data_IF_768943362685
#
_entry.id   IF_768943362685
#
_cell.length_a   1.000
_cell.length_b   1.000
_cell.length_c   1.000
_cell.angle_alpha   90.00
_cell.angle_beta   90.00
_cell.angle_gamma   90.00
#
_symmetry.space_group_name_H-M   'P 1'
#
loop_
_entity.id
_entity.type
_entity.pdbx_description
1 polymer ?
#
# COMPACT_ATOMS: atom_id res chain seq x y z
N UNK A 1 13.81 19.49 5.72
CA UNK A 1 13.12 18.82 5.80
C UNK A 1 11.34 18.93 5.08
N UNK A 2 11.73 20.50 5.05
CA UNK A 2 10.39 21.62 4.65
C UNK A 2 10.15 20.95 2.91
N UNK A 3 11.41 20.60 2.32
CA UNK A 3 11.04 20.46 0.96
C UNK A 3 10.60 19.40 0.48
N UNK A 4 10.64 18.30 1.32
CA UNK A 4 10.85 16.95 0.78
C UNK A 4 9.07 16.53 1.09
N UNK A 5 8.62 17.67 1.78
CA UNK A 5 6.96 17.27 2.04
C UNK A 5 6.24 17.91 0.94
N UNK A 6 6.37 18.98 -0.32
CA UNK A 6 5.93 19.56 -1.24
C UNK A 6 5.95 18.29 -2.21
N UNK A 7 7.29 17.70 -2.36
CA UNK A 7 7.43 17.04 -3.65
C UNK A 7 6.26 15.63 -3.65
N UNK A 8 6.21 15.31 -2.19
CA UNK A 8 5.49 14.19 -2.29
C UNK A 8 4.22 14.14 -2.03
N UNK A 9 3.38 15.52 -1.69
CA UNK A 9 2.38 16.26 -2.07
C UNK A 9 2.05 15.60 -3.35
N UNK A 10 3.10 16.48 -4.46
CA UNK A 10 2.83 16.26 -6.06
C UNK A 10 2.67 14.84 -6.88
N UNK A 11 3.63 14.23 -6.31
CA UNK A 11 3.81 12.98 -6.57
C UNK A 11 2.23 12.08 -5.98
N UNK A 12 2.29 12.20 -5.07
CA UNK A 12 0.28 11.67 -4.50
C UNK A 12 -0.78 11.77 -4.91
N UNK A 13 -0.84 13.48 -5.94
CA UNK A 13 -1.67 13.68 -6.64
C UNK A 13 -1.47 13.22 -7.82
N UNK A 14 -0.57 12.86 -8.26
CA UNK A 14 -0.22 12.22 -9.87
C UNK A 14 -0.70 10.63 -10.14
N UNK A 15 0.03 10.26 -9.11
CA UNK A 15 -0.45 8.72 -8.25
C UNK A 15 -1.69 8.12 -8.20
N UNK A 16 -2.05 8.97 -7.88
CA UNK A 16 -3.92 9.02 -7.39
C UNK A 16 -4.98 9.52 -9.22
N UNK A 17 -4.40 9.91 -10.18
CA UNK A 17 -4.91 10.39 -11.66
C UNK A 17 -4.72 8.91 -12.76
N UNK A 18 -3.39 8.13 -12.07
CA UNK A 18 -2.81 6.98 -13.12
C UNK A 18 -4.32 6.13 -12.27
N UNK A 19 -5.66 6.04 -13.27
CA UNK A 19 -6.07 5.33 -13.15
C UNK A 19 -6.64 4.31 -13.59
N UNK A 20 -5.54 3.43 -14.49
CA UNK A 20 -5.69 2.41 -15.71
C UNK A 20 -4.51 1.60 -15.24
N UNK A 21 -3.43 1.56 -14.74
CA UNK A 21 -2.64 0.66 -14.74
C UNK A 21 -1.40 0.89 -15.52
N UNK A 22 -1.37 2.06 -16.34
CA UNK A 22 -0.53 3.02 -17.22
C UNK A 22 0.23 3.47 -16.87
N UNK A 23 1.22 3.30 -16.67
CA UNK A 23 2.87 4.03 -16.09
C UNK A 23 2.67 4.89 -16.95
N UNK A 24 2.74 6.35 -17.07
CA UNK A 24 3.58 7.24 -17.65
C UNK A 24 4.80 7.85 -16.80
N UNK A 25 5.58 8.42 -17.84
CA UNK A 25 6.61 9.21 -17.32
C UNK A 25 6.49 10.65 -16.91
N UNK A 26 6.56 10.91 -15.25
CA UNK A 26 6.33 12.13 -15.06
C UNK A 26 7.94 12.79 -15.50
N UNK A 27 7.84 13.97 -16.50
CA UNK A 27 8.45 14.89 -16.12
C UNK A 27 8.91 16.20 -15.59
N UNK A 28 9.12 16.74 -14.76
CA UNK A 28 9.34 18.54 -14.81
C UNK A 28 10.60 18.86 -15.48
N UNK A 29 9.53 19.38 -16.44
CA UNK A 29 10.40 20.88 -16.60
C UNK A 29 10.55 22.35 -15.94
N UNK A 30 12.10 23.14 -16.58
CA UNK A 30 12.66 24.55 -15.84
C UNK A 30 11.13 24.75 -16.51
N UNK A 31 10.73 25.16 -14.99
CA UNK A 31 9.25 26.03 -15.41
C UNK A 31 8.37 25.85 -14.43
N UNK A 32 7.89 24.75 -14.25
CA UNK A 32 6.53 24.68 -13.10
C UNK A 32 5.69 23.88 -14.08
N UNK A 33 6.21 23.22 -15.42
CA UNK A 33 4.91 22.38 -15.94
C UNK A 33 5.41 20.41 -15.73
N UNK A 34 4.66 20.32 -15.04
CA UNK A 34 4.54 18.71 -15.21
C UNK A 34 3.50 18.49 -15.96
N UNK A 35 3.78 17.30 -17.16
CA UNK A 35 3.24 16.33 -17.70
C UNK A 35 3.61 15.12 -17.98
N UNK A 36 2.32 14.02 -17.93
CA UNK A 36 2.24 12.69 -17.57
C UNK A 36 1.59 12.13 -18.98
N UNK A 37 2.47 11.44 -19.44
CA UNK A 37 2.09 10.85 -20.52
C UNK A 37 1.72 11.96 -22.27
N UNK A 38 2.63 12.48 -22.04
CA UNK A 38 2.82 14.04 -23.04
C UNK A 38 0.90 14.04 -22.79
N UNK A 39 0.33 14.45 -22.17
CA UNK A 39 -0.89 15.18 -21.98
C UNK A 39 -0.77 16.37 -20.95
N UNK A 40 -1.47 17.24 -21.51
CA UNK A 40 -1.58 18.78 -20.92
C UNK A 40 -1.17 18.80 -19.80
N UNK A 41 -0.55 20.49 -19.25
CA UNK A 41 0.35 20.59 -18.39
C UNK A 41 -0.57 20.72 -17.37
N UNK A 42 -0.26 19.66 -16.20
CA UNK A 42 -0.55 20.07 -14.98
C UNK A 42 0.06 21.35 -14.00
N UNK A 43 -0.28 22.60 -14.06
CA UNK A 43 0.69 23.51 -13.20
C UNK A 43 0.74 23.41 -12.27
N UNK A 44 2.22 23.44 -11.77
CA UNK A 44 3.02 22.87 -10.06
C UNK A 44 3.41 24.29 -10.02
N UNK A 45 3.33 24.82 -9.08
CA UNK A 45 4.10 25.76 -8.34
C UNK A 45 4.95 25.09 -7.42
N UNK A 46 6.37 24.88 -7.40
CA UNK A 46 7.14 24.69 -6.95
C UNK A 46 8.17 25.58 -6.17
N UNK A 47 8.83 25.60 -5.42
CA UNK A 47 9.34 26.69 -4.56
C UNK A 47 10.96 27.02 -5.41
N UNK A 48 10.96 27.29 -6.43
CA UNK A 48 12.33 27.44 -7.19
C UNK A 48 13.63 26.79 -6.80
N UNK A 49 13.10 25.32 -7.26
CA UNK A 49 14.52 24.48 -7.05
C UNK A 49 14.13 23.98 -8.00
N UNK A 50 15.32 23.08 -8.46
CA UNK A 50 15.15 22.02 -9.71
C UNK A 50 14.84 20.78 -9.00
N UNK A 51 14.31 20.30 -9.41
CA UNK A 51 13.27 19.14 -9.31
C UNK A 51 13.35 18.15 -10.37
N UNK A 52 14.20 16.89 -10.11
CA UNK A 52 14.44 16.44 -11.08
C UNK A 52 13.73 15.24 -11.56
N UNK A 53 13.34 14.41 -12.83
CA UNK A 53 12.57 13.56 -13.29
C UNK A 53 12.16 12.40 -12.54
N UNK A 54 10.95 12.01 -11.90
CA UNK A 54 10.48 10.90 -11.22
C UNK A 54 10.17 9.91 -12.25
N UNK A 55 10.84 8.46 -12.06
CA UNK A 55 10.72 7.97 -12.89
C UNK A 55 9.34 6.37 -12.04
N UNK A 56 8.10 6.64 -12.74
CA UNK A 56 7.29 5.03 -12.08
C UNK A 56 7.59 4.14 -13.24
N UNK A 57 7.87 2.85 -11.96
CA UNK A 57 8.32 1.98 -12.79
C UNK A 57 7.20 1.17 -12.76
N UNK A 58 6.66 0.90 -13.86
CA UNK A 58 5.14 -0.11 -13.78
C UNK A 58 6.00 -1.40 -14.62
N UNK A 59 5.17 -1.96 -14.24
CA UNK A 59 5.64 -3.49 -14.40
C UNK A 59 5.44 -4.21 -15.52
N UNK A 60 3.92 -4.28 -15.67
CA UNK A 60 3.78 -5.28 -16.88
C UNK A 60 3.05 -4.30 -17.73
N UNK A 61 2.75 -4.42 -18.97
CA UNK A 61 1.58 -4.36 -20.02
C UNK A 61 0.73 -5.31 -19.90
N UNK A 62 -0.41 -5.48 -19.75
CA UNK A 62 -1.73 -6.16 -19.89
C UNK A 62 -1.24 -7.23 -20.78
N UNK A 63 -0.90 -8.75 -20.07
CA UNK A 63 -0.32 -9.59 -20.99
C UNK A 63 -2.03 -10.66 -21.40
N UNK A 64 -2.62 -9.83 -22.85
CA UNK A 64 -3.54 -10.58 -23.10
C UNK A 64 -3.31 -12.10 -23.06
N UNK A 65 -2.96 -12.71 -22.69
CA UNK A 65 -2.39 -14.41 -22.90
C UNK A 65 -2.21 -15.18 -21.47
N UNK A 66 -2.30 -13.95 -20.74
CA UNK A 66 -2.18 -14.54 -19.42
C UNK A 66 -3.46 -15.15 -18.56
N UNK A 67 -3.76 -16.61 -17.93
CA UNK A 67 -4.44 -16.83 -17.35
C UNK A 67 -4.60 -16.76 -16.27
N UNK A 68 -5.74 -15.94 -15.53
CA UNK A 68 -5.41 -16.36 -13.89
C UNK A 68 -5.56 -17.40 -13.61
N UNK A 69 -4.53 -17.39 -12.50
CA UNK A 69 -3.68 -18.46 -11.94
C UNK A 69 -4.26 -18.44 -10.27
N UNK A 70 -4.31 -19.52 -9.51
CA UNK A 70 -4.48 -18.90 -8.00
C UNK A 70 -3.88 -20.41 -7.28
N UNK A 71 -2.73 -20.30 -6.44
CA UNK A 71 -2.19 -21.48 -5.35
C UNK A 71 -2.82 -21.49 -4.05
N UNK A 72 -2.82 -22.08 -3.42
CA UNK A 72 -2.75 -22.59 -1.93
C UNK A 72 -1.74 -23.14 -1.35
N UNK A 73 -0.73 -22.60 -0.54
CA UNK A 73 0.50 -23.48 0.21
C UNK A 73 0.16 -23.41 1.65
N UNK A 74 0.67 -24.30 2.14
CA UNK A 74 1.07 -24.23 3.66
C UNK A 74 2.58 -24.38 3.82
N UNK A 75 2.49 -23.34 4.80
CA UNK A 75 4.62 -23.40 5.53
C UNK A 75 4.13 -23.81 6.72
N UNK A 76 5.55 -24.44 7.10
CA UNK A 76 5.47 -25.20 8.57
C UNK A 76 6.36 -24.65 9.30
N UNK A 77 6.90 -23.24 8.78
CA UNK A 77 7.79 -22.22 9.09
C UNK A 77 7.78 -21.05 8.39
N UNK A 78 8.14 -19.66 9.24
CA UNK A 78 8.09 -18.84 8.24
C UNK A 78 9.11 -18.61 7.82
N UNK A 79 9.30 -17.95 6.44
CA UNK A 79 10.27 -17.66 5.49
C UNK A 79 9.94 -18.77 4.43
N UNK A 80 9.52 -19.57 4.69
CA UNK A 80 9.12 -21.00 3.38
C UNK A 80 8.75 -20.23 1.93
N UNK A 81 7.74 -19.78 2.28
CA UNK A 81 6.78 -19.29 1.00
C UNK A 81 7.84 -18.82 -0.69
N UNK A 82 8.80 -18.04 -0.32
CA UNK A 82 9.81 -18.27 -1.69
C UNK A 82 10.35 -19.70 -1.97
N UNK A 83 10.70 -20.33 -1.22
CA UNK A 83 11.35 -22.01 -1.53
C UNK A 83 10.46 -22.81 -2.35
N UNK A 84 9.09 -22.67 -1.57
CA UNK A 84 7.85 -23.56 -1.76
C UNK A 84 7.46 -23.42 -3.40
N UNK A 85 7.27 -22.23 -3.57
CA UNK A 85 6.76 -21.86 -4.88
C UNK A 85 7.46 -20.91 -5.75
N UNK A 86 9.53 -20.97 -5.37
CA UNK A 86 10.16 -20.41 -6.29
C UNK A 86 9.27 -19.50 -7.50
N UNK A 87 9.99 -19.69 -8.81
CA UNK A 87 9.48 -19.12 -9.72
C UNK A 87 7.85 -18.65 -9.96
N UNK A 88 7.18 -20.06 -9.59
CA UNK A 88 5.84 -19.82 -9.51
C UNK A 88 4.84 -18.86 -8.95
N UNK A 89 5.95 -18.02 -8.03
CA UNK A 89 5.27 -17.05 -6.89
C UNK A 89 4.94 -15.80 -7.74
N UNK A 90 5.81 -15.39 -8.79
CA UNK A 90 5.57 -14.36 -9.69
C UNK A 90 4.29 -14.75 -10.90
N UNK A 91 3.97 -15.67 -10.75
CA UNK A 91 2.92 -16.37 -11.82
C UNK A 91 1.71 -16.42 -11.57
N UNK A 92 1.41 -16.52 -10.25
CA UNK A 92 0.20 -16.49 -9.58
C UNK A 92 -0.36 -15.38 -9.26
N UNK A 93 -1.72 -14.99 -9.69
CA UNK A 93 -2.85 -13.87 -8.97
C UNK A 93 -3.50 -13.84 -7.86
N UNK A 94 -3.68 -14.97 -7.66
CA UNK A 94 -3.99 -15.36 -6.19
C UNK A 94 -3.55 -16.06 -5.01
N UNK A 95 -3.08 -15.46 -3.61
CA UNK A 95 -2.22 -16.92 -3.49
C UNK A 95 -3.29 -16.94 -1.71
N UNK A 96 -3.56 -18.15 -1.48
CA UNK A 96 -4.14 -18.36 -0.45
C UNK A 96 -2.70 -19.00 0.43
N UNK A 97 -2.34 -18.50 1.71
CA UNK A 97 -1.29 -18.60 2.70
C UNK A 97 -1.64 -19.41 3.43
N UNK A 98 -1.49 -20.79 4.54
CA UNK A 98 -2.03 -21.22 5.48
C UNK A 98 -0.54 -21.41 6.56
N UNK A 99 -0.59 -21.59 7.81
CA UNK A 99 0.44 -21.95 8.82
C UNK A 99 1.45 -20.83 8.76
N UNK A 100 2.35 -20.72 9.00
CA UNK A 100 3.45 -19.93 9.45
C UNK A 100 4.15 -18.59 8.91
N UNK A 101 3.68 -17.19 8.97
CA UNK A 101 4.18 -16.30 8.30
C UNK A 101 5.10 -15.20 8.63
N UNK A 102 6.66 -14.71 7.96
CA UNK A 102 7.02 -14.00 8.84
C UNK A 102 7.30 -12.64 7.99
N UNK A 103 7.94 -11.89 7.65
CA UNK A 103 8.99 -10.89 7.44
C UNK A 103 9.09 -11.09 6.32
N UNK A 104 9.81 -12.13 5.56
CA UNK A 104 10.66 -12.71 4.30
C UNK A 104 9.38 -13.46 3.41
N UNK A 105 7.90 -13.63 3.82
CA UNK A 105 7.52 -13.93 3.28
C UNK A 105 6.05 -13.06 2.87
N UNK A 106 6.29 -11.75 3.78
CA UNK A 106 5.77 -10.80 3.29
C UNK A 106 6.65 -9.86 2.20
N UNK A 107 8.25 -9.74 2.01
CA UNK A 107 8.64 -9.56 1.14
C UNK A 107 8.47 -10.30 0.00
N UNK A 108 8.33 -11.80 -0.34
CA UNK A 108 8.07 -12.13 -1.04
C UNK A 108 6.91 -11.85 -1.71
N UNK A 109 5.71 -11.73 -0.91
CA UNK A 109 4.81 -11.43 -1.58
C UNK A 109 4.76 -10.01 -2.28
N UNK A 110 5.15 -9.34 -1.43
CA UNK A 110 5.34 -7.83 -1.86
C UNK A 110 6.53 -7.87 -3.20
N UNK A 111 7.47 -8.54 -4.00
CA UNK A 111 8.22 -9.12 -4.73
C UNK A 111 7.46 -9.38 -5.95
N UNK A 112 6.64 -10.32 -5.63
CA UNK A 112 5.30 -10.95 -6.69
C UNK A 112 4.35 -9.89 -7.04
N UNK A 113 3.78 -9.14 -6.13
CA UNK A 113 2.68 -8.22 -6.42
C UNK A 113 3.46 -6.90 -7.26
N UNK A 114 4.82 -6.72 -6.76
CA UNK A 114 5.49 -5.60 -7.69
C UNK A 114 6.22 -6.14 -8.71
N UNK A 115 6.52 -7.44 -9.37
CA UNK A 115 6.93 -8.03 -10.22
C UNK A 115 6.39 -9.17 -10.85
N UNK A 116 5.20 -9.79 -10.74
CA UNK A 116 4.40 -10.50 -10.72
C UNK A 116 2.86 -10.27 -11.03
N UNK A 117 2.31 -11.15 -10.89
CA UNK A 117 0.79 -10.83 -10.84
C UNK A 117 0.13 -10.78 -9.91
N UNK A 118 0.55 -11.11 -8.89
CA UNK A 118 0.25 -11.29 -7.75
C UNK A 118 -0.62 -9.88 -6.96
N UNK A 119 -2.04 -9.62 -7.40
CA UNK A 119 -3.02 -9.02 -6.87
C UNK A 119 -3.65 -9.41 -5.55
N UNK A 120 -4.04 -10.36 -5.02
CA UNK A 120 -5.23 -11.13 -4.07
C UNK A 120 -4.29 -12.21 -3.20
N UNK A 121 -3.94 -11.84 -1.90
CA UNK A 121 -3.36 -12.27 -0.44
C UNK A 121 -4.83 -12.65 0.42
N UNK A 122 -4.61 -14.37 0.27
CA UNK A 122 -5.91 -14.76 1.65
C UNK A 122 -4.29 -15.13 2.70
N UNK A 123 -4.66 -14.62 4.07
CA UNK A 123 -3.91 -15.32 4.86
C UNK A 123 -5.01 -15.43 6.02
N UNK A 124 -5.90 -15.50 5.92
CA UNK A 124 -7.21 -15.93 6.89
C UNK A 124 -7.04 -16.98 7.50
N UNK A 125 -6.03 -17.91 7.34
CA UNK A 125 -6.10 -19.40 8.08
C UNK A 125 -4.27 -19.17 8.19
N UNK A 126 -3.15 -18.08 8.06
CA UNK A 126 -1.92 -17.79 8.47
C UNK A 126 -1.80 -17.75 10.28
N UNK A 127 -0.61 -17.95 10.53
CA UNK A 127 -0.24 -17.69 11.68
C UNK A 127 1.01 -16.70 11.46
N UNK A 128 1.18 -15.34 11.78
CA UNK A 128 1.50 -14.15 11.93
C UNK A 128 2.69 -13.98 12.92
N UNK A 129 3.76 -13.84 12.35
CA UNK A 129 4.99 -13.65 13.73
C UNK A 129 4.77 -12.59 14.42
N UNK A 130 4.79 -12.64 15.61
CA UNK A 130 4.70 -11.69 16.28
C UNK A 130 3.23 -11.10 16.76
N UNK A 131 2.14 -11.62 15.67
CA UNK A 131 0.68 -11.49 15.92
C UNK A 131 0.48 -10.10 14.86
N UNK A 132 1.63 -9.95 13.68
CA UNK A 132 1.53 -8.46 13.58
C UNK A 132 2.06 -8.97 11.71
N UNK A 133 1.71 -7.53 10.95
CA UNK A 133 1.82 -7.26 9.45
C UNK A 133 3.38 -6.39 9.82
N UNK A 134 4.02 -6.86 9.52
CA UNK A 134 5.84 -6.12 9.95
C UNK A 134 5.42 -4.45 9.57
N UNK A 135 6.48 -3.76 10.23
CA UNK A 135 6.77 -2.87 9.36
C UNK A 135 6.88 -2.59 7.92
N UNK A 136 6.66 -1.46 7.04
CA UNK A 136 7.05 -1.26 5.60
C UNK A 136 6.61 -2.89 5.10
N UNK A 137 5.70 -3.73 5.16
CA UNK A 137 4.88 -5.41 4.43
C UNK A 137 5.49 -5.27 3.20
N UNK A 138 4.56 -4.28 2.50
CA UNK A 138 4.50 -4.21 0.78
C UNK A 138 5.14 -2.48 0.73
N UNK A 139 5.79 -2.35 1.56
CA UNK A 139 6.96 -1.07 0.78
C UNK A 139 7.99 -1.32 1.18
N UNK A 140 9.10 -1.32 0.34
CA UNK A 140 10.67 -1.21 0.56
C UNK A 140 11.42 0.13 -0.36
N UNK A 141 12.33 1.04 0.35
CA UNK A 141 13.05 1.67 0.06
C UNK A 141 14.04 1.44 -0.76
N UNK A 142 14.06 1.46 -1.98
CA UNK A 142 15.40 0.85 -2.94
C UNK A 142 16.95 1.18 -2.17
N UNK A 143 17.78 0.22 -1.90
CA UNK A 143 18.91 1.11 -1.20
C UNK A 143 20.17 0.83 -2.64
N UNK A 144 19.65 0.44 -3.29
CA UNK A 144 20.70 0.58 -4.85
C UNK A 144 20.75 1.52 -5.87
N UNK A 145 19.96 2.94 -5.15
CA UNK A 145 20.13 4.34 -5.73
C UNK A 145 20.74 5.17 -4.68
N UNK A 146 21.55 5.08 -4.22
CA UNK A 146 22.45 5.44 -3.25
C UNK A 146 23.27 6.08 -4.52
N UNK A 147 22.80 8.09 -4.04
CA UNK A 147 23.17 9.09 -5.35
C UNK A 147 22.38 9.46 -6.49
N UNK A 148 21.57 8.56 -6.83
CA UNK A 148 20.73 9.03 -7.67
C UNK A 148 19.24 9.90 -7.08
N UNK A 149 19.63 11.12 -8.02
CA UNK A 149 18.13 12.48 -7.20
C UNK A 149 17.09 11.75 -7.68
N UNK A 150 17.24 11.05 -8.27
CA UNK A 150 15.18 10.49 -8.56
C UNK A 150 14.56 9.39 -7.46
N UNK A 151 13.55 9.87 -7.27
CA UNK A 151 12.82 8.89 -5.67
C UNK A 151 11.72 8.08 -7.30
N UNK A 152 12.10 6.91 -6.90
CA UNK A 152 11.67 5.47 -7.35
C UNK A 152 9.99 5.19 -6.95
N UNK A 153 8.85 5.39 -7.57
CA UNK A 153 7.90 4.75 -6.88
C UNK A 153 7.29 3.33 -7.14
N UNK A 154 7.28 2.64 -6.89
CA UNK A 154 7.06 1.18 -7.14
C UNK A 154 5.27 1.00 -7.43
N UNK A 155 4.22 0.51 -8.12
CA UNK A 155 3.13 0.42 -8.03
C UNK A 155 3.06 -0.91 -8.31
N UNK A 156 2.81 -1.27 -6.50
CA UNK A 156 2.05 -2.51 -6.40
C UNK A 156 0.82 -2.90 -6.65
N UNK A 157 0.95 -4.14 -7.13
CA UNK A 157 -0.06 -4.76 -7.91
C UNK A 157 -1.42 -5.37 -7.10
N UNK A 158 -1.09 -5.14 -5.39
CA UNK A 158 -1.46 -5.98 -4.18
C UNK A 158 -3.10 -5.20 -4.19
N UNK A 159 -4.30 -5.54 -4.64
CA UNK A 159 -5.50 -5.10 -4.54
C UNK A 159 -6.62 -5.65 -3.58
N UNK A 160 -5.92 -6.84 -3.19
CA UNK A 160 -6.84 -7.26 -1.91
C UNK A 160 -5.69 -8.01 -1.23
N UNK A 161 -6.33 -8.00 -0.04
CA UNK A 161 -5.41 -8.71 1.43
C UNK A 161 -6.49 -9.29 2.03
N UNK A 162 -6.78 -10.49 3.08
CA UNK A 162 -7.01 -11.17 3.84
C UNK A 162 -6.32 -11.77 4.88
N UNK A 163 -6.50 -10.40 6.35
CA UNK A 163 -5.61 -10.64 7.04
C UNK A 163 -6.49 -11.89 8.10
N UNK A 164 -5.44 -12.45 8.80
CA UNK A 164 -5.97 -13.58 9.99
C UNK A 164 -6.57 -13.11 10.94
N UNK A 165 -7.47 -13.97 11.93
CA UNK A 165 -7.88 -13.56 13.34
C UNK A 165 -6.79 -14.03 13.95
N UNK A 166 -6.55 -13.07 15.36
CA UNK A 166 -4.97 -13.39 16.35
C UNK A 166 -4.10 -11.84 15.66
N UNK A 167 -4.42 -11.59 14.90
CA UNK A 167 -3.38 -10.11 14.20
C UNK A 167 -3.88 -9.03 15.47
N UNK A 168 -2.84 -8.52 16.23
CA UNK A 168 -3.00 -7.68 16.57
C UNK A 168 -2.22 -6.39 16.41
N UNK A 169 -1.69 -5.91 15.74
CA UNK A 169 -0.80 -4.77 14.94
C UNK A 169 -0.67 -4.95 13.38
N UNK A 170 -0.88 -3.91 12.71
CA UNK A 170 -0.37 -3.56 11.36
C UNK A 170 0.15 -2.63 11.11
N UNK A 171 1.92 -2.37 11.05
CA UNK A 171 3.19 -1.96 10.92
C UNK A 171 3.03 -0.50 11.01
N UNK A 172 4.11 0.01 10.69
CA UNK A 172 4.46 1.12 10.32
C UNK A 172 4.40 1.09 8.88
N UNK A 173 3.98 1.71 7.70
CA UNK A 173 4.69 2.10 6.87
C UNK A 173 3.28 0.70 6.16
N UNK A 174 2.97 0.08 6.69
CA UNK A 174 3.00 -1.86 6.07
C UNK A 174 2.53 -2.23 4.50
N UNK A 175 1.17 -1.27 4.48
CA UNK A 175 0.74 -0.82 3.04
C UNK A 175 1.19 0.94 1.94
N UNK A 176 2.08 1.32 2.79
CA UNK A 176 2.36 2.48 2.28
C UNK A 176 2.09 2.60 0.96
N UNK A 177 1.44 3.82 -0.08
CA UNK A 177 1.67 3.57 -1.34
C UNK A 177 1.34 2.43 -2.22
N UNK A 178 0.35 1.43 -1.63
CA UNK A 178 0.28 0.46 -2.13
C UNK A 178 -1.54 1.03 -3.14
N UNK A 179 -0.88 1.38 -3.96
CA UNK A 179 -1.79 2.10 -5.16
C UNK A 179 -2.83 1.35 -5.65
N UNK A 180 -2.98 0.55 -5.31
CA UNK A 180 -3.76 -0.97 -6.25
C UNK A 180 -4.68 -1.29 -5.19
N UNK A 181 -3.96 -1.27 -3.67
CA UNK A 181 -5.26 -1.92 -2.26
C UNK A 181 -6.21 -0.91 -2.28
N UNK A 182 -7.89 -2.14 -2.56
CA UNK A 182 -8.68 -1.56 -2.73
C UNK A 182 -9.57 -2.09 -1.26
N UNK A 183 -9.06 -3.29 -0.75
CA UNK A 183 -10.22 -4.31 -0.08
C UNK A 183 -9.05 -4.89 0.73
N UNK A 184 -9.58 -4.77 2.57
CA UNK A 184 -8.41 -5.05 3.67
C UNK A 184 -9.59 -5.83 4.80
N UNK A 185 -9.93 -6.34 5.41
CA UNK A 185 -10.52 -6.65 6.70
C UNK A 185 -8.82 -6.65 7.85
N UNK A 186 -9.90 -5.72 8.66
CA UNK A 186 -9.40 -5.29 10.08
C UNK A 186 -10.12 -6.70 10.92
N UNK A 187 -9.19 -7.47 11.80
CA UNK A 187 -9.72 -8.43 12.48
C UNK A 187 -10.04 -8.12 14.16
N UNK A 188 -10.90 -8.54 14.65
CA UNK A 188 -11.27 -8.27 15.63
C UNK A 188 -9.81 -8.36 17.00
N UNK A 189 -9.47 -9.09 17.05
CA UNK A 189 -8.05 -9.31 17.24
C UNK A 189 -7.01 -7.89 17.39
N UNK A 190 -7.54 -6.68 16.39
CA UNK A 190 -6.73 -5.96 16.39
C UNK A 190 -6.23 -4.79 16.91
N UNK A 191 -5.26 -4.61 17.93
CA UNK A 191 -5.03 -3.18 18.70
C UNK A 191 -4.20 -2.04 18.31
N UNK A 192 -3.83 -1.86 17.47
CA UNK A 192 -2.89 -1.27 16.61
C UNK A 192 -2.50 -0.82 15.15
N UNK A 193 -2.32 0.39 15.00
CA UNK A 193 -2.82 0.64 13.38
C UNK A 193 -1.33 1.77 13.48
N UNK A 194 -0.60 1.46 12.71
CA UNK A 194 0.83 1.73 12.83
C UNK A 194 0.57 3.22 12.06
N UNK A 195 2.16 4.08 12.27
CA UNK A 195 2.34 5.03 10.86
C UNK A 195 2.39 5.10 9.61
N UNK A 196 1.29 5.92 9.04
CA UNK A 196 1.41 5.89 7.52
C UNK A 196 0.70 4.04 6.67
N UNK A 197 0.47 3.20 7.64
CA UNK A 197 0.25 2.11 7.40
C UNK A 197 -0.93 1.70 6.27
N UNK A 198 -1.51 2.73 6.08
CA UNK A 198 -2.41 2.69 4.85
C UNK A 198 -2.37 3.95 4.14
N UNK A 199 -1.47 4.84 3.78
CA UNK A 199 -1.27 6.20 3.23
C UNK A 199 -1.27 6.02 2.01
N UNK A 200 -2.08 6.85 1.54
CA UNK A 200 -2.47 6.74 -0.45
C UNK A 200 -2.36 5.62 -0.73
N UNK A 201 -3.38 4.73 -0.09
CA UNK A 201 -3.91 3.78 -0.90
C UNK A 201 -5.23 3.83 -1.39
N UNK A 202 -5.90 2.81 -2.20
CA UNK A 202 -7.04 3.03 -2.60
C UNK A 202 -8.38 2.51 -2.17
N UNK A 203 -8.55 2.54 -1.00
CA UNK A 203 -9.52 1.40 -0.25
C UNK A 203 -10.83 2.13 -0.72
N UNK A 204 -11.35 1.11 -1.01
CA UNK A 204 -12.70 1.18 -1.57
C UNK A 204 -14.09 0.43 -0.82
N UNK A 205 -14.21 1.30 0.07
CA UNK A 205 -14.90 1.04 1.35
C UNK A 205 -16.53 2.05 1.81
N UNK A 206 -17.62 1.49 1.65
CA UNK A 206 -18.57 2.21 1.64
C UNK A 206 -18.90 2.75 3.22
N UNK A 207 -18.08 1.72 4.59
CA UNK A 207 -18.28 1.91 5.81
C UNK A 207 -16.97 1.47 5.83
N UNK A 208 -15.79 2.13 6.79
CA UNK A 208 -14.74 1.98 7.71
C UNK A 208 -15.13 1.40 9.07
N UNK A 209 -14.84 0.48 9.50
CA UNK A 209 -15.58 -0.18 10.59
C UNK A 209 -13.86 -0.71 11.36
N UNK A 210 -13.50 0.15 12.32
CA UNK A 210 -12.10 -0.06 12.65
C UNK A 210 -13.16 -0.88 14.14
N UNK A 211 -12.75 -2.32 14.45
CA UNK A 211 -12.77 -3.17 15.21
C UNK A 211 -13.01 -2.27 17.21
N UNK A 212 -13.67 -3.30 17.73
CA UNK A 212 -13.48 -3.28 19.00
C UNK A 212 -12.22 -3.65 19.60
N UNK A 213 -11.67 -3.20 20.75
CA UNK A 213 -10.26 -3.65 20.66
C UNK A 213 -8.99 -2.74 20.00
N UNK A 214 -9.64 -2.12 18.69
CA UNK A 214 -8.34 -0.95 18.89
C UNK A 214 -8.15 -0.02 19.64
N UNK A 215 -7.38 0.35 19.67
CA UNK A 215 -7.01 1.12 20.98
C UNK A 215 -5.79 2.28 20.28
N UNK A 216 -5.18 2.25 19.32
CA UNK A 216 -4.41 3.03 18.83
C UNK A 216 -4.50 3.27 17.36
N UNK A 217 -4.91 4.41 16.54
CA UNK A 217 -5.05 4.56 14.80
C UNK A 217 -3.77 5.82 14.92
N UNK A 218 -2.71 5.40 14.41
CA UNK A 218 -1.25 6.68 14.26
C UNK A 218 -1.59 7.40 13.18
N UNK A 219 -0.22 8.05 13.34
CA UNK A 219 -0.04 9.13 12.53
C UNK A 219 0.12 9.12 11.11
N UNK A 220 -0.85 9.74 10.05
CA UNK A 220 -1.20 9.61 8.67
C UNK A 220 -1.86 8.08 8.56
N UNK A 221 -1.96 7.34 9.59
CA UNK A 221 -2.48 5.78 9.39
C UNK A 221 -3.09 5.86 8.36
N UNK A 222 -4.37 6.46 7.58
CA UNK A 222 -4.77 6.63 6.41
C UNK A 222 -4.92 7.79 5.16
N UNK A 223 -4.20 8.32 5.71
CA UNK A 223 -4.49 9.84 5.16
C UNK A 223 -4.22 9.69 3.57
N UNK A 224 -4.59 10.52 2.60
CA UNK A 224 -4.78 10.12 1.28
C UNK A 224 -5.27 8.89 0.42
N UNK A 225 -6.00 8.48 1.62
CA UNK A 225 -7.00 7.40 1.10
C UNK A 225 -8.21 7.59 0.04
N UNK A 226 -8.28 8.55 -0.98
CA UNK A 226 -8.90 9.33 -2.42
C UNK A 226 -10.09 8.60 -2.58
N UNK A 227 -10.07 7.06 -2.42
CA UNK A 227 -11.28 6.50 -2.83
C UNK A 227 -11.91 5.78 -0.92
N UNK A 228 -11.63 5.98 -0.06
CA UNK A 228 -12.16 5.82 1.08
C UNK A 228 -13.34 6.80 1.11
N UNK A 229 -14.81 6.75 0.71
CA UNK A 229 -15.58 7.47 0.81
C UNK A 229 -16.44 6.90 1.79
N UNK A 230 -16.10 6.63 2.99
CA UNK A 230 -16.62 5.79 3.51
C UNK A 230 -17.49 7.03 5.02
N UNK A 231 -18.64 6.03 6.12
CA UNK A 231 -18.84 6.11 7.07
C UNK A 231 -17.62 5.70 7.91
N UNK A 232 -17.02 6.42 8.89
CA UNK A 232 -15.55 6.00 9.68
C UNK A 232 -16.60 5.90 11.33
N UNK A 233 -17.02 4.63 11.40
CA UNK A 233 -16.89 4.02 12.93
C UNK A 233 -15.79 3.89 13.53
N UNK A 234 -15.66 4.47 14.78
CA UNK A 234 -14.44 4.44 15.34
C UNK A 234 -14.73 3.22 16.85
N UNK A 235 -13.87 2.43 17.43
CA UNK A 235 -14.67 1.36 18.77
C UNK A 235 -14.37 2.58 19.99
N UNK A 236 -14.81 2.31 20.76
CA UNK A 236 -14.97 2.36 22.16
C UNK A 236 -14.10 2.39 23.26
N UNK A 237 -12.59 1.60 22.67
CA UNK A 237 -11.63 1.22 22.80
C UNK A 237 -10.87 2.28 22.57
N UNK A 238 -10.74 3.38 21.61
CA UNK A 238 -9.72 4.11 20.56
C UNK A 238 -8.97 4.90 21.92
N UNK A 239 -8.05 4.86 22.18
CA UNK A 239 -7.17 5.89 23.00
C UNK A 239 -6.43 6.82 21.99
N UNK A 240 -6.31 6.92 20.96
CA UNK A 240 -5.12 7.51 20.34
C UNK A 240 -5.56 7.45 19.20
N UNK A 241 -5.97 8.85 18.73
CA UNK A 241 -5.65 9.06 17.10
C UNK A 241 -5.01 10.33 16.50
N UNK A 242 -3.78 9.32 15.88
CA UNK A 242 -2.54 10.44 15.58
C UNK A 242 -3.21 11.81 14.39
N UNK A 243 -2.19 12.58 14.50
CA UNK A 243 -2.12 13.55 13.72
C UNK A 243 -2.30 13.23 11.94
N UNK A 244 -2.93 13.84 11.60
CA UNK A 244 -3.82 13.86 10.00
C UNK A 244 -3.68 12.13 9.88
N UNK A 245 -4.64 11.28 10.78
CA UNK A 245 -4.69 10.17 10.37
C UNK A 245 -6.17 9.24 9.33
N UNK A 246 -6.45 10.72 8.84
CA UNK A 246 -7.58 10.61 7.95
C UNK A 246 -7.39 11.50 6.69
N UNK A 247 -6.27 12.24 7.03
CA UNK A 247 -6.29 13.56 6.21
C UNK A 247 -6.12 13.46 4.55
N UNK A 248 -7.13 14.28 3.85
CA UNK A 248 -7.49 14.15 2.75
C UNK A 248 -8.35 12.80 2.11
N UNK A 249 -8.94 12.39 3.31
CA UNK A 249 -10.05 10.99 2.76
C UNK A 249 -11.42 11.81 2.49
N UNK A 250 -12.45 11.01 1.76
CA UNK A 250 -13.00 11.87 1.31
C UNK A 250 -14.39 11.23 2.23
N UNK A 251 -14.43 11.51 3.23
CA UNK A 251 -14.78 10.91 4.90
C UNK A 251 -16.57 11.61 4.95
N UNK A 252 -17.61 10.76 4.93
CA UNK A 252 -18.60 11.33 4.17
C UNK A 252 -19.34 11.80 6.03
N UNK A 253 -19.15 10.61 6.86
CA UNK A 253 -19.71 10.62 8.05
C UNK A 253 -18.73 10.33 8.96
N UNK A 254 -18.49 10.57 10.63
CA UNK A 254 -17.68 9.32 11.62
C UNK A 254 -19.12 9.30 12.99
N UNK A 255 -18.93 8.06 13.80
CA UNK A 255 -19.09 7.51 14.80
C UNK A 255 -18.26 7.50 15.79
N UNK A 256 -18.23 8.36 17.30
CA UNK A 256 -17.61 7.93 17.93
C UNK A 256 -18.17 7.69 18.96
N UNK A 257 -17.52 6.26 19.44
CA UNK A 257 -18.48 5.24 20.62
C UNK A 257 -17.53 6.19 21.73
#
# INVERSE_FOLDING_TARGET
MRGFNTLLFVLFALSANAADGTLGTVSVQKGNNVSVNGEAPLSLTLDGKDHQSCQFLSKRAPDESHEFTWKEVTTTRGGELAEILGDQLRSVDSLVVKGYVNDKDFHAMWDASLYGYLSVINLKNAVLENNAVPDTAFFHENEQYEGSSHEIFYYIGLRKIILPEGLEKIGEGAFYQASALRQVNFPSTLRYIGDFAFNATKLEMNQLVIPEGVEEINQYAFAFCRKLKAQVTLPSTIKKIGEWAFYGCPITSGRFY
#
